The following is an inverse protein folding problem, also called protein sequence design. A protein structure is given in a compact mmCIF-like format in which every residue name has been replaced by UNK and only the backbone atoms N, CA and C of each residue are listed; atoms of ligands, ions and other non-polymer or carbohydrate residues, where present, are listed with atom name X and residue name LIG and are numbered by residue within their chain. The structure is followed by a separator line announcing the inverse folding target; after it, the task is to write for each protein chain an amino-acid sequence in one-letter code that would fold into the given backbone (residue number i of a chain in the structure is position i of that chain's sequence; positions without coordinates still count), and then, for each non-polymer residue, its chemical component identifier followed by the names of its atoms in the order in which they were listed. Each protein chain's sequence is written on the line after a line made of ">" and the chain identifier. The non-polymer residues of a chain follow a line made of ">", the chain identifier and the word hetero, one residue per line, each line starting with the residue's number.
data_IF_557324920423
#
_entry.id   IF_557324920423
#
_cell.length_a   1.000
_cell.length_b   1.000
_cell.length_c   1.000
_cell.angle_alpha   90.00
_cell.angle_beta   90.00
_cell.angle_gamma   90.00
#
_symmetry.space_group_name_H-M   'P 1'
#
loop_
_entity.id
_entity.type
_entity.pdbx_description
1 polymer ?
#
# COMPACT_ATOMS: atom_id res chain seq x y z
N UNK A 1 -19.78 10.51 -17.33
CA UNK A 1 -17.92 10.82 -16.89
C UNK A 1 -17.15 11.62 -17.52
N UNK A 2 -16.05 12.64 -17.30
CA UNK A 2 -15.12 13.27 -17.73
C UNK A 2 -14.39 12.31 -18.17
N UNK A 3 -13.87 12.37 -19.52
CA UNK A 3 -12.84 11.51 -19.99
C UNK A 3 -11.59 12.68 -19.79
N UNK A 4 -10.02 11.51 -19.40
CA UNK A 4 -9.00 12.69 -19.93
C UNK A 4 -8.28 12.61 -21.03
N UNK A 5 -8.18 13.77 -21.21
CA UNK A 5 -7.64 14.23 -22.61
C UNK A 5 -6.31 14.78 -22.38
N UNK A 6 -5.38 14.21 -23.36
CA UNK A 6 -4.33 14.84 -23.63
C UNK A 6 -3.93 16.29 -24.28
N UNK A 7 -3.63 17.04 -23.83
CA UNK A 7 -3.04 18.25 -24.67
C UNK A 7 -1.77 18.42 -25.18
N UNK A 8 -1.28 17.91 -26.44
CA UNK A 8 0.07 17.82 -26.46
C UNK A 8 0.39 19.04 -27.86
N UNK A 9 -0.51 19.97 -27.81
CA UNK A 9 -0.67 21.44 -29.07
C UNK A 9 1.06 22.04 -29.07
N UNK A 10 1.48 22.18 -27.48
CA UNK A 10 2.50 23.00 -26.84
C UNK A 10 4.14 22.36 -27.32
N UNK A 11 3.74 20.60 -27.29
CA UNK A 11 5.05 20.02 -27.26
C UNK A 11 5.79 19.73 -28.56
N UNK A 12 5.42 19.98 -29.75
CA UNK A 12 6.24 20.25 -31.25
C UNK A 12 6.05 18.43 -31.81
N UNK A 13 5.40 17.93 -30.97
CA UNK A 13 4.94 16.59 -31.58
C UNK A 13 3.94 15.98 -31.69
N UNK A 14 4.29 15.53 -32.98
CA UNK A 14 3.23 14.77 -33.81
C UNK A 14 2.74 13.61 -33.78
N UNK A 15 1.73 12.89 -32.98
CA UNK A 15 1.06 11.83 -33.30
C UNK A 15 1.19 10.80 -34.46
N UNK A 16 2.04 10.01 -35.05
CA UNK A 16 2.17 9.77 -36.24
C UNK A 16 0.85 8.51 -36.20
N UNK A 17 0.65 8.05 -38.02
CA UNK A 17 0.37 6.63 -38.14
C UNK A 17 0.93 5.56 -37.56
N UNK A 18 1.71 5.47 -37.85
CA UNK A 18 3.00 4.75 -37.49
C UNK A 18 3.08 4.37 -35.52
N UNK A 19 2.99 5.68 -35.42
CA UNK A 19 3.41 5.68 -33.70
C UNK A 19 1.64 5.30 -33.12
N UNK A 20 0.49 5.17 -33.56
CA UNK A 20 -0.44 5.02 -33.11
C UNK A 20 -0.76 3.33 -33.91
N UNK A 21 -0.11 2.76 -34.86
CA UNK A 21 -0.29 1.12 -34.60
C UNK A 21 0.49 0.56 -33.56
N UNK A 22 1.86 1.15 -33.28
CA UNK A 22 2.77 0.69 -32.11
C UNK A 22 1.73 0.41 -31.05
N UNK A 23 1.15 1.35 -30.24
CA UNK A 23 0.72 1.62 -29.00
C UNK A 23 -0.24 0.76 -29.32
N UNK A 24 -1.37 0.85 -30.27
CA UNK A 24 -2.26 -0.44 -30.76
C UNK A 24 -1.94 -2.06 -30.26
N UNK A 25 -1.15 -2.06 -31.21
CA UNK A 25 -0.21 -3.19 -31.53
C UNK A 25 0.28 -4.27 -30.07
N UNK A 26 0.41 -3.02 -29.38
CA UNK A 26 1.31 -3.05 -27.78
C UNK A 26 0.13 -2.86 -26.92
N UNK A 27 -0.81 -2.38 -27.11
CA UNK A 27 -2.04 -2.73 -26.01
C UNK A 27 -2.53 -3.76 -26.64
N UNK A 28 -3.02 -4.51 -27.63
CA UNK A 28 -3.55 -6.05 -28.21
C UNK A 28 -2.51 -6.96 -27.50
N UNK A 29 -1.41 -6.63 -27.51
CA UNK A 29 -0.47 -7.91 -27.18
C UNK A 29 -0.76 -8.00 -25.28
N UNK A 30 -0.90 -6.92 -24.81
CA UNK A 30 -1.10 -6.92 -23.47
C UNK A 30 -2.28 -7.39 -22.69
N UNK A 31 -3.67 -6.97 -23.79
CA UNK A 31 -4.42 -7.78 -23.26
C UNK A 31 -4.88 -9.46 -23.88
N UNK A 32 -4.15 -9.49 -24.91
CA UNK A 32 -4.47 -10.66 -25.09
C UNK A 32 -3.47 -11.77 -24.17
N UNK A 33 -2.54 -11.21 -23.42
CA UNK A 33 -1.74 -12.15 -22.23
C UNK A 33 -0.90 -12.77 -23.47
N UNK A 34 -0.25 -12.73 -23.88
CA UNK A 34 0.26 -13.86 -24.87
C UNK A 34 2.11 -13.44 -24.90
N UNK A 35 2.37 -12.52 -24.48
CA UNK A 35 3.81 -11.63 -24.29
C UNK A 35 4.48 -12.47 -23.69
N UNK A 36 5.59 -11.72 -22.95
CA UNK A 36 6.37 -12.14 -22.20
C UNK A 36 6.02 -11.84 -20.73
N UNK A 37 6.29 -12.35 -19.73
CA UNK A 37 5.70 -11.91 -18.78
C UNK A 37 3.89 -11.91 -18.56
N UNK A 38 3.16 -12.76 -19.69
CA UNK A 38 2.09 -13.21 -19.30
C UNK A 38 1.58 -13.41 -17.72
N UNK A 39 2.20 -14.19 -17.41
CA UNK A 39 2.02 -14.76 -15.59
C UNK A 39 2.24 -13.83 -14.45
N UNK A 40 2.11 -12.83 -14.93
CA UNK A 40 2.01 -11.37 -14.30
C UNK A 40 1.41 -10.43 -14.62
N UNK A 41 0.17 -10.38 -15.24
CA UNK A 41 -1.04 -9.79 -15.71
C UNK A 41 -2.06 -9.36 -14.93
N UNK A 42 -2.34 -10.10 -13.48
CA UNK A 42 -3.44 -9.96 -12.97
C UNK A 42 -4.06 -8.54 -12.43
N UNK A 43 -2.50 -7.49 -12.86
CA UNK A 43 -3.71 -6.05 -12.50
C UNK A 43 -3.90 -5.43 -13.65
N UNK A 44 -4.09 -6.25 -15.23
CA UNK A 44 -4.72 -5.50 -15.98
C UNK A 44 -5.64 -5.08 -15.88
N UNK A 45 -6.67 -6.37 -15.04
CA UNK A 45 -8.27 -6.34 -14.74
C UNK A 45 -8.48 -6.15 -13.20
N UNK A 46 -7.49 -6.18 -12.67
CA UNK A 46 -7.77 -6.31 -11.03
C UNK A 46 -8.89 -4.77 -10.44
N UNK A 47 -8.68 -3.64 -11.01
CA UNK A 47 -9.85 -2.64 -10.84
C UNK A 47 -11.32 -2.87 -10.88
N UNK A 48 -11.85 -3.91 -11.94
CA UNK A 48 -12.52 -4.08 -12.71
C UNK A 48 -13.19 -5.40 -11.84
N UNK A 49 -12.29 -5.90 -11.23
CA UNK A 49 -12.57 -7.52 -10.03
C UNK A 49 -12.70 -7.09 -8.67
N UNK A 50 -12.71 -6.21 -8.47
CA UNK A 50 -12.85 -5.24 -6.78
C UNK A 50 -14.29 -5.40 -6.89
N UNK A 51 -14.87 -5.99 -5.91
CA UNK A 51 -16.42 -6.02 -5.31
C UNK A 51 -16.76 -5.38 -4.46
N UNK A 52 -17.98 -4.94 -3.96
CA UNK A 52 -18.61 -4.20 -3.10
C UNK A 52 -18.04 -5.14 -1.72
N UNK A 53 -18.40 -6.24 -1.76
CA UNK A 53 -18.01 -6.91 0.02
C UNK A 53 -16.58 -6.51 0.24
N UNK A 54 -15.19 -6.42 -0.84
CA UNK A 54 -14.12 -5.99 -0.48
C UNK A 54 -13.85 -4.79 -0.59
N UNK A 55 -14.63 -3.99 -0.79
CA UNK A 55 -14.27 -2.54 -0.18
C UNK A 55 -14.79 -2.65 1.16
N UNK A 56 -16.33 -2.99 1.11
CA UNK A 56 -16.42 -2.77 2.33
C UNK A 56 -15.84 -3.43 3.65
N UNK A 57 -15.27 -4.34 3.42
CA UNK A 57 -13.97 -5.20 4.28
C UNK A 57 -13.07 -3.89 4.86
N UNK A 58 -12.45 -3.56 3.33
CA UNK A 58 -11.65 -2.56 3.73
C UNK A 58 -11.58 -1.54 4.63
N UNK A 59 -13.18 -1.09 3.97
CA UNK A 59 -13.39 0.28 5.03
C UNK A 59 -13.48 -0.10 6.31
N UNK A 60 -14.50 -1.35 6.42
CA UNK A 60 -14.33 -1.46 8.24
C UNK A 60 -13.44 -1.41 8.68
N UNK A 61 -12.20 -2.05 8.24
CA UNK A 61 -11.14 -2.20 8.85
C UNK A 61 -9.96 -0.99 8.88
N UNK A 62 -10.53 0.02 7.98
CA UNK A 62 -9.74 0.90 8.05
C UNK A 62 -10.73 2.28 9.27
N UNK A 63 -11.81 2.16 9.34
CA UNK A 63 -12.64 2.66 10.46
C UNK A 63 -12.01 2.24 11.41
N UNK A 64 -11.81 0.93 11.55
CA UNK A 64 -11.44 0.56 13.01
C UNK A 64 -9.88 1.10 13.43
N UNK A 65 -9.02 1.08 12.51
CA UNK A 65 -7.70 1.68 12.46
C UNK A 65 -7.74 3.18 12.62
N UNK A 66 -8.80 3.99 12.32
CA UNK A 66 -8.97 5.46 12.36
C UNK A 66 -9.39 5.63 14.09
N UNK A 67 -9.86 4.60 15.02
CA UNK A 67 -10.24 4.84 15.91
C UNK A 67 -9.60 4.51 16.65
N UNK A 68 -8.17 4.12 16.53
CA UNK A 68 -7.45 3.43 17.46
C UNK A 68 -6.23 4.72 17.26
N UNK A 69 -5.66 4.71 16.21
CA UNK A 69 -4.26 5.05 15.87
C UNK A 69 -4.33 6.85 15.45
N UNK A 70 -3.74 7.75 15.69
CA UNK A 70 -3.30 9.10 15.24
C UNK A 70 -2.03 9.24 14.18
N UNK A 71 -1.60 8.15 14.15
CA UNK A 71 -0.34 7.80 13.12
C UNK A 71 -0.45 6.27 12.49
N UNK A 72 -0.88 6.47 11.78
CA UNK A 72 -0.91 4.91 10.81
C UNK A 72 0.42 5.14 10.12
N UNK A 73 1.59 3.86 9.89
CA UNK A 73 2.96 3.46 10.01
C UNK A 73 2.57 3.07 8.55
N UNK A 74 2.88 2.93 7.54
CA UNK A 74 2.48 2.24 6.35
C UNK A 74 4.26 1.65 5.95
N UNK A 75 4.09 0.55 6.28
CA UNK A 75 5.41 -0.63 5.62
C UNK A 75 5.44 -1.04 4.16
N UNK A 76 6.49 -0.75 3.73
CA UNK A 76 6.38 -1.66 2.14
C UNK A 76 7.33 -1.06 1.32
N UNK A 77 8.37 -1.46 0.39
CA UNK A 77 9.08 -1.26 -0.45
C UNK A 77 8.34 -1.43 -2.02
N UNK A 78 9.11 0.03 -2.80
CA UNK A 78 8.36 -0.34 -4.33
C UNK A 78 6.81 0.00 -4.40
N UNK A 79 6.59 -0.82 -5.00
CA UNK A 79 5.36 -1.18 -5.58
C UNK A 79 4.29 -1.24 -4.19
N UNK A 80 4.67 -1.81 -3.44
CA UNK A 80 3.76 -2.01 -2.02
C UNK A 80 3.89 -0.76 -1.11
N UNK A 81 3.84 0.24 -1.70
CA UNK A 81 3.81 1.63 -1.05
C UNK A 81 3.14 2.95 -1.69
N UNK A 82 4.55 2.77 -2.85
CA UNK A 82 4.13 4.13 -3.58
C UNK A 82 3.15 4.73 -4.48
N UNK A 83 2.00 3.31 -4.60
CA UNK A 83 0.69 3.50 -5.31
C UNK A 83 -0.03 4.02 -4.23
N UNK A 84 -0.18 4.02 -2.93
CA UNK A 84 -0.99 4.35 -2.17
C UNK A 84 -0.36 6.03 -1.44
N UNK A 85 0.96 5.88 -1.43
CA UNK A 85 1.28 7.16 -1.13
C UNK A 85 1.03 8.38 -2.19
N UNK A 86 1.44 7.89 -3.49
CA UNK A 86 0.58 8.95 -4.48
C UNK A 86 -0.33 9.50 -4.40
N UNK A 87 -1.38 8.05 -4.21
CA UNK A 87 -2.88 9.00 -4.04
C UNK A 87 -2.92 9.62 -2.95
N UNK A 88 -2.56 9.13 -2.03
CA UNK A 88 -2.39 10.24 -0.42
C UNK A 88 -2.22 10.99 -0.50
N UNK A 89 -1.16 11.64 -0.99
CA UNK A 89 -0.58 12.79 -1.34
C UNK A 89 -0.92 13.75 -2.77
N UNK A 90 -1.69 13.54 -3.22
CA UNK A 90 -2.63 13.34 -4.06
C UNK A 90 -4.14 14.36 -3.84
N UNK A 91 -4.48 13.81 -3.18
CA UNK A 91 -5.79 13.66 -2.45
C UNK A 91 -6.16 14.27 -1.10
N UNK A 92 -4.31 14.59 -0.25
CA UNK A 92 -4.56 15.39 0.44
C UNK A 92 -4.24 16.58 1.13
N UNK A 93 -4.42 17.37 2.01
CA UNK A 93 -3.91 18.84 2.30
C UNK A 93 -2.20 18.30 2.28
N UNK A 94 -1.57 18.91 1.60
CA UNK A 94 -0.34 18.96 1.67
C UNK A 94 0.41 19.39 3.33
N UNK A 95 -0.18 20.16 3.83
CA UNK A 95 0.19 20.38 5.28
C UNK A 95 -1.03 20.48 6.28
N UNK A 96 -1.68 19.29 6.17
CA UNK A 96 -2.43 18.49 7.00
C UNK A 96 -1.18 18.14 8.68
N UNK A 97 -0.15 17.95 8.54
CA UNK A 97 0.72 17.61 9.71
C UNK A 97 0.77 18.59 10.48
N UNK A 98 0.54 19.99 9.72
CA UNK A 98 0.53 21.57 10.76
C UNK A 98 -1.15 21.84 11.66
N UNK A 99 -1.58 21.02 11.22
CA UNK A 99 -3.41 21.33 11.46
C UNK A 99 -3.22 20.85 13.24
N UNK A 100 -3.58 21.54 14.14
CA UNK A 100 -3.45 21.71 15.50
C UNK A 100 -4.94 20.36 15.72
N UNK A 101 -6.03 20.49 14.88
CA UNK A 101 -7.01 19.06 14.89
C UNK A 101 -6.98 18.56 13.54
N UNK A 102 -6.58 17.67 13.82
CA UNK A 102 -6.79 16.51 13.25
C UNK A 102 -8.56 15.77 13.59
N UNK A 103 -8.82 15.54 12.21
CA UNK A 103 -10.11 14.63 12.00
C UNK A 103 -9.51 12.77 11.47
N UNK A 104 -8.18 13.04 10.75
CA UNK A 104 -8.15 11.84 10.05
C UNK A 104 -6.25 11.14 10.85
N UNK A 105 -6.22 10.27 11.02
CA UNK A 105 -4.47 10.15 11.52
C UNK A 105 -3.62 10.64 10.24
N UNK A 106 -2.52 10.70 10.19
CA UNK A 106 -1.37 10.90 9.27
C UNK A 106 -0.68 9.48 9.32
N UNK A 107 -0.82 9.30 8.26
CA UNK A 107 -0.29 8.07 7.54
C UNK A 107 1.02 8.16 6.72
N UNK A 108 2.01 7.64 7.74
CA UNK A 108 3.61 8.07 7.14
C UNK A 108 4.36 6.20 6.82
N UNK A 109 5.20 6.39 6.01
CA UNK A 109 5.91 5.50 5.49
C UNK A 109 7.28 4.84 5.56
N UNK A 110 7.36 3.43 5.58
CA UNK A 110 8.39 3.19 6.46
C UNK A 110 8.53 1.96 5.64
N UNK A 111 10.08 1.52 5.78
CA UNK A 111 10.74 -0.20 5.30
C UNK A 111 11.02 0.17 4.28
N UNK A 112 11.34 1.05 2.95
CA UNK A 112 12.27 1.55 1.96
C UNK A 112 13.41 1.71 2.35
N UNK A 113 13.91 1.99 3.32
CA UNK A 113 15.62 2.26 3.58
C UNK A 113 16.02 1.49 5.50
N UNK A 114 16.34 0.90 5.31
CA UNK A 114 16.79 0.90 7.12
C UNK A 114 18.25 1.88 7.24
N UNK A 115 17.75 2.65 8.21
CA UNK A 115 19.05 3.85 8.49
C UNK A 115 18.22 4.25 9.96
N UNK A 116 18.95 5.17 10.18
CA UNK A 116 18.69 5.62 11.77
C UNK A 116 17.03 6.75 11.59
N UNK A 117 16.79 6.89 10.43
CA UNK A 117 15.27 7.23 10.22
C UNK A 117 14.09 6.36 11.01
N UNK A 118 14.76 5.02 11.56
CA UNK A 118 13.47 4.29 12.17
C UNK A 118 13.42 4.76 13.42
N UNK A 119 14.93 5.30 14.02
CA UNK A 119 14.80 5.60 15.72
C UNK A 119 14.09 7.24 15.82
N UNK A 120 14.27 8.43 14.66
CA UNK A 120 13.84 9.19 14.62
C UNK A 120 12.21 9.28 14.12
N UNK A 121 11.84 8.04 14.09
CA UNK A 121 9.78 8.16 13.48
C UNK A 121 9.97 7.65 14.73
N UNK A 122 10.26 6.69 15.27
CA UNK A 122 10.00 6.31 17.19
C UNK A 122 9.74 7.36 17.86
N UNK A 123 10.76 8.25 17.99
CA UNK A 123 10.59 9.24 18.78
C UNK A 123 9.78 10.37 18.56
N UNK A 124 9.70 10.58 17.39
CA UNK A 124 8.33 11.23 16.60
C UNK A 124 6.93 10.88 16.86
N UNK A 125 6.77 9.58 16.61
CA UNK A 125 5.55 9.41 16.99
C UNK A 125 5.19 8.88 18.99
N UNK A 126 6.04 9.11 19.86
CA UNK A 126 6.28 8.47 21.12
C UNK A 126 5.13 9.41 21.89
N UNK A 127 4.29 10.39 21.29
CA UNK A 127 3.26 11.19 22.18
C UNK A 127 2.00 10.62 21.76
N UNK A 128 2.09 10.01 20.19
CA UNK A 128 1.02 9.70 19.18
C UNK A 128 0.50 7.81 19.74
N UNK A 129 -1.01 7.95 19.58
CA UNK A 129 -1.91 6.48 19.27
C UNK A 129 -0.83 6.20 17.77
N UNK A 130 -0.63 4.89 17.56
CA UNK A 130 -0.02 4.43 16.54
C UNK A 130 -0.74 3.28 16.34
N UNK A 131 -0.89 2.41 15.04
CA UNK A 131 -1.16 1.62 14.44
C UNK A 131 -0.21 1.15 12.78
N UNK A 132 -0.46 -0.09 12.23
CA UNK A 132 0.51 -0.20 11.29
C UNK A 132 -0.26 -1.08 10.52
N UNK A 133 0.36 -0.75 9.09
CA UNK A 133 -0.16 -1.52 7.75
C UNK A 133 1.61 -1.99 6.88
N UNK A 134 1.69 -3.60 7.28
CA UNK A 134 2.54 -4.21 6.49
C UNK A 134 1.84 -4.52 5.24
N UNK A 135 2.82 -4.25 4.31
CA UNK A 135 2.33 -4.70 2.91
C UNK A 135 4.27 -5.46 2.33
N UNK A 136 3.68 -6.88 1.90
CA UNK A 136 4.71 -7.45 1.24
C UNK A 136 4.22 -8.63 0.50
N UNK A 137 3.87 -8.84 -0.91
CA UNK A 137 3.48 -9.69 -1.59
C UNK A 137 4.01 -11.03 -1.21
N UNK A 138 5.01 -11.54 -1.47
CA UNK A 138 6.28 -12.63 -1.32
C UNK A 138 5.78 -13.14 0.32
N UNK A 139 5.69 -12.17 1.65
CA UNK A 139 5.88 -12.04 2.82
C UNK A 139 7.17 -12.39 3.15
N UNK A 140 8.35 -12.07 2.57
CA UNK A 140 9.88 -12.51 2.80
C UNK A 140 10.77 -11.21 2.77
N UNK A 141 10.18 -10.49 1.98
CA UNK A 141 11.16 -9.00 1.84
C UNK A 141 11.84 -8.27 3.17
N UNK A 142 13.02 -8.62 2.83
CA UNK A 142 14.02 -8.43 4.33
C UNK A 142 13.61 -6.47 4.80
N UNK A 143 13.62 -5.88 4.27
CA UNK A 143 13.75 -4.38 4.31
C UNK A 143 11.93 -4.18 4.82
N UNK A 144 10.88 -4.37 4.60
CA UNK A 144 9.85 -4.80 5.19
C UNK A 144 9.75 -5.62 6.55
N UNK A 145 10.24 -6.69 6.54
CA UNK A 145 10.64 -7.76 7.53
C UNK A 145 11.22 -7.14 8.75
N UNK A 146 12.34 -5.99 8.57
CA UNK A 146 13.00 -5.37 9.45
C UNK A 146 12.36 -4.84 9.95
N UNK A 147 11.69 -3.37 9.17
CA UNK A 147 11.20 -2.46 9.95
C UNK A 147 9.58 -2.81 10.80
N UNK A 148 9.14 -3.81 10.18
CA UNK A 148 7.64 -4.42 10.37
C UNK A 148 8.14 -5.23 12.17
N UNK A 149 9.00 -5.83 12.10
CA UNK A 149 10.34 -5.98 13.64
C UNK A 149 10.13 -5.15 14.65
N UNK A 150 10.98 -3.60 14.34
CA UNK A 150 10.72 -2.96 14.88
C UNK A 150 9.51 -2.27 15.23
N UNK A 151 8.79 -1.68 14.70
CA UNK A 151 7.17 -1.23 14.94
C UNK A 151 6.05 -2.19 15.55
N UNK A 152 6.41 -3.28 15.14
CA UNK A 152 5.54 -4.46 16.35
C UNK A 152 6.27 -4.54 17.34
N UNK A 153 7.34 -4.75 17.89
CA UNK A 153 8.14 -4.89 18.99
C UNK A 153 7.31 -3.48 19.87
N UNK A 154 7.55 -2.23 19.30
CA UNK A 154 6.82 -0.65 20.06
C UNK A 154 5.16 -0.62 19.94
N UNK A 155 4.76 -1.41 19.17
CA UNK A 155 3.08 -1.25 19.40
C UNK A 155 2.94 -2.87 20.54
N UNK A 156 3.85 -3.38 20.71
CA UNK A 156 3.37 -4.65 21.49
C UNK A 156 4.16 -4.27 23.20
N UNK A 157 5.12 -3.51 22.97
CA UNK A 157 5.63 -2.59 24.22
C UNK A 157 4.43 -1.62 24.80
N UNK A 158 3.58 -1.00 24.05
CA UNK A 158 2.56 -0.35 24.66
C UNK A 158 1.32 -0.32 24.77
N UNK A 159 1.19 -1.55 23.80
CA UNK A 159 -0.82 -1.63 24.13
C UNK A 159 -0.50 -3.08 24.75
N UNK A 160 0.06 -4.06 24.76
CA UNK A 160 0.04 -5.45 24.83
C UNK A 160 -0.10 -6.44 24.05
N UNK A 161 -0.06 -7.60 23.68
CA UNK A 161 0.03 -8.45 22.33
C UNK A 161 -1.67 -8.36 21.86
N UNK A 162 -2.33 -8.27 22.91
CA UNK A 162 -4.44 -8.53 22.19
C UNK A 162 -4.26 -7.18 21.81
N UNK A 163 -4.05 -6.42 22.48
CA UNK A 163 -4.47 -4.89 21.83
C UNK A 163 -3.90 -4.53 20.62
N UNK A 164 -1.96 -4.83 19.99
CA UNK A 164 -1.18 -5.16 19.09
C UNK A 164 -1.86 -5.45 17.69
N UNK A 165 -2.42 -7.09 18.25
CA UNK A 165 -2.91 -7.62 17.05
C UNK A 165 -4.62 -6.94 16.79
N UNK A 166 -4.76 -5.80 16.97
CA UNK A 166 -6.00 -5.00 16.51
C UNK A 166 -5.65 -3.83 15.60
N UNK A 167 -4.43 -3.25 16.61
CA UNK A 167 -3.59 -2.17 15.27
C UNK A 167 -2.58 -2.62 14.31
N UNK A 168 -2.77 -3.72 13.84
CA UNK A 168 -2.23 -4.22 13.13
C UNK A 168 -2.16 -5.01 11.50
N UNK A 169 -2.01 -4.47 10.89
CA UNK A 169 -3.20 -5.28 9.46
C UNK A 169 -1.66 -5.49 8.55
N UNK A 170 -2.19 -6.66 7.99
CA UNK A 170 -1.14 -7.22 6.70
C UNK A 170 -1.55 -7.47 5.34
N UNK A 171 -1.27 -6.51 4.43
CA UNK A 171 -1.44 -7.07 3.44
C UNK A 171 -0.31 -7.94 2.42
N UNK A 172 -0.87 -8.87 2.05
CA UNK A 172 0.29 -10.10 1.79
C UNK A 172 -0.35 -11.41 0.56
N UNK A 173 0.48 -12.79 0.77
CA UNK A 173 0.11 -13.78 -0.20
C UNK A 173 -1.13 -14.07 0.30
N UNK A 174 -1.91 -14.90 -0.47
CA UNK A 174 -3.13 -15.74 0.66
C UNK A 174 -2.89 -16.78 1.41
N UNK A 175 -1.94 -17.44 1.15
CA UNK A 175 -1.20 -19.26 2.13
C UNK A 175 0.05 -18.74 2.51
N UNK A 176 0.57 -17.99 1.99
CA UNK A 176 2.13 -18.56 1.58
C UNK A 176 3.16 -17.32 2.33
N UNK A 177 4.68 -17.56 2.80
CA UNK A 177 5.16 -16.40 3.22
C UNK A 177 5.47 -16.16 4.92
N UNK A 178 6.32 -15.91 5.37
CA UNK A 178 6.45 -15.40 6.48
C UNK A 178 5.65 -14.25 7.18
N UNK A 179 5.36 -13.31 6.56
CA UNK A 179 4.30 -12.52 7.22
C UNK A 179 2.75 -12.68 7.03
N UNK A 180 2.49 -13.96 5.99
CA UNK A 180 1.23 -14.68 6.20
C UNK A 180 1.27 -15.71 7.28
N UNK A 181 1.87 -16.29 7.60
CA UNK A 181 2.49 -17.35 8.75
C UNK A 181 1.95 -16.69 10.37
N UNK A 182 2.79 -15.36 10.47
CA UNK A 182 2.39 -15.11 11.89
C UNK A 182 1.37 -14.02 11.66
N UNK A 183 0.61 -13.30 10.47
CA UNK A 183 -0.34 -12.83 10.59
C UNK A 183 -1.76 -14.00 11.30
N UNK A 184 -1.32 -15.08 10.59
CA UNK A 184 -2.21 -15.82 11.06
C UNK A 184 -1.95 -16.64 12.33
N UNK A 185 -0.80 -16.75 13.14
CA UNK A 185 -0.09 -16.58 14.23
C UNK A 185 -0.99 -16.06 15.55
N UNK A 186 -0.89 -14.91 15.09
CA UNK A 186 -1.24 -13.58 16.40
C UNK A 186 -1.93 -13.11 15.95
N UNK A 187 -3.14 -13.48 15.03
CA UNK A 187 -4.95 -12.93 14.57
C UNK A 187 -4.87 -11.79 13.95
N UNK A 188 -3.81 -10.80 12.99
CA UNK A 188 -3.78 -9.67 12.49
C UNK A 188 -4.73 -9.98 11.19
N UNK A 189 -5.38 -9.01 10.97
CA UNK A 189 -6.45 -8.90 9.99
C UNK A 189 -5.34 -8.60 8.44
N UNK A 190 -6.05 -9.79 7.50
CA UNK A 190 -5.35 -9.95 6.34
C UNK A 190 -5.91 -9.46 5.36
N UNK A 191 -5.24 -8.51 4.10
CA UNK A 191 -6.12 -8.81 2.70
C UNK A 191 -4.50 -9.48 1.73
N UNK A 192 -5.61 -9.57 0.91
CA UNK A 192 -4.67 -10.66 -0.65
C UNK A 192 -4.50 -9.87 -1.96
N UNK A 193 -2.96 -9.39 -1.65
CA UNK A 193 -2.33 -9.46 -2.86
C UNK A 193 -1.88 -10.70 -3.57
N UNK A 194 -3.03 -10.25 -5.05
CA UNK A 194 -3.11 -11.78 -5.84
C UNK A 194 -1.21 -12.13 -6.49
N UNK A 195 -1.57 -13.10 -6.36
CA UNK A 195 -0.34 -13.62 -6.98
C UNK A 195 0.20 -13.02 -8.41
N UNK A 196 -0.61 -13.33 -9.16
CA UNK A 196 -0.52 -12.71 -10.88
C UNK A 196 -0.33 -11.65 -11.28
N UNK A 197 0.00 -10.85 -10.08
CA UNK A 197 0.06 -8.69 -10.08
C UNK A 197 1.27 -8.96 -9.98
N UNK A 198 2.00 -8.89 -11.18
CA UNK A 198 3.79 -8.17 -11.06
C UNK A 198 4.33 -6.70 -10.52
#
# INVERSE_FOLDING_TARGET
>A
METLKLDISKTGVAVSAAMQAKAQAANALLESGKGAGSDFLGWVHLPSSITPDRIEAIEKQAAKLREKAEVIICIGIGGSYLGAKAVLEAMSDSFKFLHKKRTEPVVVFAGQNISEDYHELLEAVKEYSIATIVISKSGTTTEPAIAFRLIKAEIEKRYGKQEAAERIVAITDKARGALKTLADNEGYPTFVIPDDVG
#
